data_IF_722450386960
#
_entry.id   IF_722450386960
#
_cell.length_a   1.000
_cell.length_b   1.000
_cell.length_c   1.000
_cell.angle_alpha   90.00
_cell.angle_beta   90.00
_cell.angle_gamma   90.00
#
_symmetry.space_group_name_H-M   'P 1'
#
loop_
_entity.id
_entity.type
_entity.pdbx_description
1 polymer ?
#
# COMPACT_ATOMS: atom_id res chain seq x y z
N UNK A 1 -74.79 -4.40 32.18
CA UNK A 1 -73.70 -4.46 31.29
C UNK A 1 -73.02 -3.46 31.06
N UNK A 2 -71.65 -3.98 31.99
CA UNK A 2 -70.97 -3.02 32.00
C UNK A 2 -69.34 -3.43 31.07
N UNK A 3 -68.42 -2.46 30.45
CA UNK A 3 -67.73 -2.71 28.95
C UNK A 3 -66.27 -2.45 30.29
N UNK A 4 -65.80 -3.92 29.96
CA UNK A 4 -63.93 -3.79 30.48
C UNK A 4 -63.17 -3.08 29.49
N UNK A 5 -62.53 -1.95 30.73
CA UNK A 5 -61.27 -1.60 29.70
C UNK A 5 -60.00 -2.14 29.47
N UNK A 6 -58.96 -2.56 28.94
CA UNK A 6 -57.83 -2.62 28.77
C UNK A 6 -57.17 -1.98 28.54
N UNK A 7 -56.04 -1.63 29.21
CA UNK A 7 -54.81 -0.77 28.68
C UNK A 7 -54.08 -1.31 27.76
N UNK A 8 -53.52 -0.54 26.75
CA UNK A 8 -52.52 -1.21 25.62
C UNK A 8 -51.05 -0.55 26.12
N UNK A 9 -50.46 -1.74 26.45
CA UNK A 9 -48.29 -1.24 26.69
C UNK A 9 -48.00 -1.38 25.61
N UNK A 10 -47.88 -0.02 25.04
CA UNK A 10 -46.52 0.06 24.05
C UNK A 10 -45.52 -0.07 24.52
N UNK A 11 -44.45 -0.89 23.89
CA UNK A 11 -42.98 -1.21 24.46
C UNK A 11 -42.06 0.26 23.24
N UNK A 12 -41.57 1.56 24.25
CA UNK A 12 -40.35 2.14 23.84
C UNK A 12 -39.39 1.15 23.50
N UNK A 13 -38.75 1.47 22.41
CA UNK A 13 -37.52 0.57 21.79
C UNK A 13 -36.45 2.08 21.54
N UNK A 14 -35.81 2.01 22.88
CA UNK A 14 -34.25 2.93 23.06
C UNK A 14 -33.50 2.68 21.90
N UNK A 15 -33.73 3.07 20.70
CA UNK A 15 -32.16 3.33 19.56
C UNK A 15 -31.04 3.48 19.90
N UNK A 16 -30.40 3.14 20.98
CA UNK A 16 -28.69 3.22 21.47
C UNK A 16 -27.80 3.60 20.15
N UNK A 17 -27.94 4.97 19.67
CA UNK A 17 -26.95 5.33 18.44
C UNK A 17 -25.69 5.26 19.56
N UNK A 18 -24.95 4.00 19.15
CA UNK A 18 -23.44 4.10 19.89
C UNK A 18 -22.17 5.00 18.50
N UNK A 19 -21.91 5.98 18.78
CA UNK A 19 -21.23 6.69 18.37
C UNK A 19 -19.95 5.84 18.05
N UNK A 20 -19.33 5.48 17.32
CA UNK A 20 -17.87 4.47 17.35
C UNK A 20 -17.32 5.95 16.49
N UNK A 21 -16.54 6.34 17.39
CA UNK A 21 -15.35 7.23 17.56
C UNK A 21 -14.40 6.42 16.71
N UNK A 22 -14.34 6.36 15.49
CA UNK A 22 -12.57 5.76 15.38
C UNK A 22 -11.62 7.35 15.49
N UNK A 23 -11.04 6.94 16.72
CA UNK A 23 -9.74 7.61 17.16
C UNK A 23 -8.92 7.28 16.12
N UNK A 24 -8.78 8.51 14.48
CA UNK A 24 -7.60 8.08 13.96
C UNK A 24 -6.33 8.68 14.58
N UNK A 25 -5.10 7.32 14.53
CA UNK A 25 -4.00 7.65 15.18
C UNK A 25 -3.50 9.08 14.45
N UNK A 26 -3.12 10.18 15.41
CA UNK A 26 -2.31 11.15 14.68
C UNK A 26 -0.90 10.49 14.56
N UNK A 27 -0.22 11.27 12.81
CA UNK A 27 1.04 10.66 12.49
C UNK A 27 1.86 10.81 13.48
N UNK A 28 3.24 10.00 14.20
CA UNK A 28 4.15 10.47 15.26
C UNK A 28 4.67 11.76 14.30
N UNK A 29 5.28 12.51 15.32
CA UNK A 29 5.88 13.96 14.78
C UNK A 29 7.41 13.62 14.58
N UNK A 30 8.14 12.25 14.96
CA UNK A 30 9.56 12.17 14.30
C UNK A 30 9.11 10.57 13.88
N UNK A 31 9.25 10.28 12.42
CA UNK A 31 9.44 8.94 12.08
C UNK A 31 10.64 8.43 11.94
N UNK A 32 11.48 9.20 12.34
CA UNK A 32 13.25 8.74 12.46
C UNK A 32 13.51 8.55 11.18
N UNK A 33 15.27 8.41 10.68
CA UNK A 33 15.42 8.46 9.52
C UNK A 33 14.56 7.72 8.09
N UNK A 34 15.03 7.90 7.04
CA UNK A 34 14.94 7.18 5.86
C UNK A 34 15.56 6.07 5.54
N UNK A 35 15.14 4.98 5.58
CA UNK A 35 16.13 3.57 5.19
C UNK A 35 16.42 3.25 4.04
N UNK A 36 14.93 3.54 3.57
CA UNK A 36 14.37 3.17 2.04
C UNK A 36 13.90 4.30 1.27
N UNK A 37 13.71 4.42 -0.06
CA UNK A 37 13.07 4.72 -1.21
C UNK A 37 12.72 4.39 -2.22
N UNK A 38 11.13 4.40 -2.69
CA UNK A 38 10.99 3.84 -3.74
C UNK A 38 10.24 4.66 -4.60
N UNK A 39 9.48 4.30 -5.77
CA UNK A 39 8.82 5.09 -6.59
C UNK A 39 7.65 4.43 -6.85
N UNK A 40 6.59 5.01 -6.64
CA UNK A 40 5.14 4.65 -7.70
C UNK A 40 5.11 3.78 -9.08
N UNK A 41 4.29 2.70 -9.65
CA UNK A 41 4.70 2.57 -10.74
C UNK A 41 3.32 2.06 -11.37
N UNK A 42 2.76 2.72 -12.03
CA UNK A 42 1.45 2.36 -12.49
C UNK A 42 1.45 1.05 -13.06
N UNK A 43 0.48 -0.36 -12.17
CA UNK A 43 0.41 -1.85 -12.99
C UNK A 43 -0.02 -1.50 -14.67
N UNK A 44 -0.84 -0.50 -14.36
CA UNK A 44 -1.21 -0.56 -16.60
C UNK A 44 -0.20 0.08 -17.58
N UNK A 45 0.79 0.41 -16.89
CA UNK A 45 1.96 0.95 -17.98
C UNK A 45 3.29 -0.68 -18.03
N UNK A 46 3.16 -1.38 -17.17
CA UNK A 46 3.66 -2.97 -17.23
C UNK A 46 3.41 -3.53 -18.20
N UNK A 47 4.24 -4.17 -18.76
CA UNK A 47 4.04 -5.11 -19.88
C UNK A 47 3.60 -6.70 -18.95
N UNK A 48 2.59 -7.42 -19.39
CA UNK A 48 2.22 -8.59 -18.93
C UNK A 48 3.61 -9.71 -18.33
N UNK A 49 4.31 -9.83 -17.62
CA UNK A 49 4.87 -11.14 -17.68
C UNK A 49 4.93 -12.16 -16.67
N UNK A 50 5.12 -13.36 -18.07
CA UNK A 50 4.71 -14.75 -17.52
C UNK A 50 5.81 -15.14 -16.74
N UNK A 51 6.63 -14.34 -16.79
CA UNK A 51 7.65 -15.09 -15.68
C UNK A 51 7.74 -14.28 -14.13
N UNK A 52 6.90 -13.40 -14.14
CA UNK A 52 6.58 -12.53 -13.06
C UNK A 52 6.12 -13.88 -12.23
N UNK A 53 6.48 -13.59 -10.87
CA UNK A 53 6.33 -14.53 -9.81
C UNK A 53 5.06 -13.96 -8.83
N UNK A 54 4.68 -12.90 -9.53
CA UNK A 54 3.20 -11.93 -8.81
C UNK A 54 2.74 -11.58 -10.02
N UNK A 55 1.22 -12.15 -10.03
CA UNK A 55 0.16 -11.78 -11.25
C UNK A 55 -1.01 -10.54 -10.13
N UNK A 56 -0.31 -9.53 -10.64
CA UNK A 56 -1.31 -8.27 -10.44
C UNK A 56 -2.54 -8.77 -11.07
N UNK A 57 -4.06 -8.36 -11.13
CA UNK A 57 -5.05 -7.68 -11.73
C UNK A 57 -4.95 -6.46 -12.02
N UNK A 58 -4.42 -6.19 -13.01
CA UNK A 58 -4.10 -4.89 -13.79
C UNK A 58 -5.22 -3.57 -13.74
N UNK A 59 -4.55 -3.19 -12.29
CA UNK A 59 -5.41 -1.69 -12.00
C UNK A 59 -5.10 -0.75 -13.15
N UNK A 60 -6.14 0.60 -13.36
CA UNK A 60 -5.40 1.84 -14.04
C UNK A 60 -5.80 3.21 -13.65
N UNK A 61 -5.60 3.40 -12.30
CA UNK A 61 -6.19 4.38 -11.79
C UNK A 61 -4.74 5.43 -12.01
N UNK A 62 -5.30 6.60 -12.57
CA UNK A 62 -3.98 7.84 -12.13
C UNK A 62 -3.42 7.65 -11.26
N UNK A 63 -2.01 7.91 -11.67
CA UNK A 63 -0.97 8.63 -11.16
C UNK A 63 -0.12 9.52 -11.71
N UNK A 64 0.07 10.99 -11.28
CA UNK A 64 0.88 11.47 -11.59
C UNK A 64 2.60 11.31 -11.32
N UNK A 65 2.39 11.75 -9.47
CA UNK A 65 4.06 11.27 -9.17
C UNK A 65 3.39 10.74 -7.66
N UNK A 66 4.57 10.16 -7.10
CA UNK A 66 4.36 9.78 -5.79
C UNK A 66 5.52 8.88 -5.33
N UNK A 67 6.21 8.48 -3.75
CA UNK A 67 7.45 7.72 -3.35
C UNK A 67 6.40 7.40 -2.03
N UNK A 68 7.12 6.32 -1.78
CA UNK A 68 7.26 5.55 -0.68
C UNK A 68 7.98 5.56 -0.02
N UNK A 69 8.75 5.57 1.44
CA UNK A 69 9.65 5.98 2.51
C UNK A 69 9.17 4.80 3.31
N UNK A 70 10.27 4.11 3.76
CA UNK A 70 10.28 3.23 4.96
C UNK A 70 11.25 4.10 5.90
N UNK A 71 11.02 4.38 6.82
CA UNK A 71 11.90 5.11 8.29
C UNK A 71 12.11 4.29 9.23
N UNK A 72 13.13 4.42 9.90
CA UNK A 72 13.95 3.86 10.95
C UNK A 72 12.84 3.45 12.21
N UNK A 73 11.72 4.09 12.48
CA UNK A 73 11.14 3.84 14.06
C UNK A 73 9.50 3.05 13.54
N UNK A 74 10.34 2.48 12.13
CA UNK A 74 8.60 1.16 11.89
C UNK A 74 7.51 2.46 11.49
N UNK A 75 7.92 3.25 10.47
CA UNK A 75 7.06 3.94 9.86
C UNK A 75 6.92 3.46 8.22
N UNK A 76 5.79 3.61 7.38
CA UNK A 76 5.67 3.67 6.20
C UNK A 76 5.20 5.16 5.89
N UNK A 77 5.48 6.10 5.18
CA UNK A 77 4.99 7.17 4.50
C UNK A 77 5.00 6.88 3.03
N UNK A 78 3.87 7.50 2.59
CA UNK A 78 3.73 7.76 1.56
C UNK A 78 2.83 8.54 1.21
N UNK A 79 3.23 9.68 0.11
CA UNK A 79 2.85 10.58 -0.97
C UNK A 79 2.99 10.54 -2.40
N UNK A 80 1.47 10.79 -2.26
CA UNK A 80 0.69 10.46 -3.66
C UNK A 80 0.30 11.50 -4.34
N UNK A 81 0.49 11.86 -5.61
CA UNK A 81 -0.21 13.21 -6.63
C UNK A 81 -1.15 12.47 -7.70
N UNK A 82 -2.23 13.38 -7.90
CA UNK A 82 -2.80 13.26 -8.99
C UNK A 82 -3.36 11.59 -9.44
N UNK A 83 -3.65 10.97 -8.48
CA UNK A 83 -4.75 9.69 -7.69
C UNK A 83 -6.34 10.17 -7.92
N UNK A 84 -7.07 9.14 -8.33
CA UNK A 84 -8.26 9.61 -8.01
C UNK A 84 -8.92 10.38 -7.04
N UNK A 85 -9.26 11.60 -6.82
CA UNK A 85 -10.33 12.15 -5.93
C UNK A 85 -11.15 11.53 -5.21
N UNK A 86 -11.02 11.66 -3.79
CA UNK A 86 -11.64 11.21 -3.01
C UNK A 86 -11.86 9.56 -3.30
N UNK A 87 -10.65 8.73 -3.40
CA UNK A 87 -10.73 7.77 -3.40
C UNK A 87 -9.95 7.27 -1.90
N UNK A 88 -10.56 6.03 -1.71
CA UNK A 88 -9.38 4.88 -0.66
C UNK A 88 -9.03 3.92 -1.23
N UNK A 89 -7.48 3.90 -1.07
CA UNK A 89 -6.31 2.63 -1.26
C UNK A 89 -6.48 2.08 -0.12
N UNK A 90 -5.89 0.60 -0.29
CA UNK A 90 -4.98 0.14 0.58
C UNK A 90 -3.74 -0.14 0.22
N UNK A 91 -3.07 0.44 1.20
CA UNK A 91 -1.41 0.19 1.61
C UNK A 91 -1.00 -1.49 1.52
N UNK A 92 -0.50 -1.90 1.02
CA UNK A 92 0.14 -3.53 1.80
C UNK A 92 1.88 -3.62 1.35
N UNK A 93 2.40 -4.66 2.43
CA UNK A 93 3.58 -5.06 2.04
C UNK A 93 3.32 -6.52 1.78
N UNK A 94 4.31 -6.25 0.58
CA UNK A 94 4.16 -7.69 0.49
C UNK A 94 5.88 -8.66 0.10
N UNK A 95 6.19 -9.43 0.91
CA UNK A 95 7.48 -10.58 1.11
C UNK A 95 7.70 -10.73 -0.54
N UNK A 96 8.68 -10.73 -0.80
CA UNK A 96 9.80 -11.40 -2.22
C UNK A 96 9.61 -13.06 -1.91
N UNK A 97 8.44 -13.89 -2.15
CA UNK A 97 9.12 -15.07 -2.02
C UNK A 97 8.14 -15.68 -3.18
N UNK A 98 8.49 -17.16 -3.37
CA UNK A 98 7.88 -17.84 -4.59
C UNK A 98 6.63 -18.92 -3.66
N UNK A 99 6.03 -18.89 -2.44
CA UNK A 99 5.15 -19.19 -2.23
C UNK A 99 4.12 -18.55 -2.00
N UNK A 100 3.05 -18.93 -2.77
CA UNK A 100 1.70 -18.22 -2.52
C UNK A 100 0.68 -17.86 -1.60
N UNK A 101 1.76 -18.64 -1.12
CA UNK A 101 0.73 -18.40 0.89
C UNK A 101 0.93 -17.51 1.38
N UNK A 102 0.18 -16.11 2.01
CA UNK A 102 0.34 -15.00 2.68
C UNK A 102 1.41 -14.40 2.44
N UNK A 103 1.67 -14.10 1.24
CA UNK A 103 3.11 -13.02 0.67
C UNK A 103 2.61 -11.71 1.15
N UNK A 104 1.09 -10.89 1.21
CA UNK A 104 1.46 -9.75 1.95
C UNK A 104 0.07 -9.82 3.32
N UNK A 105 0.70 -8.54 3.77
CA UNK A 105 -0.32 -8.02 4.50
C UNK A 105 -0.55 -6.40 4.57
N UNK A 106 -1.65 -6.24 4.85
CA UNK A 106 -2.36 -5.05 4.81
C UNK A 106 -1.35 -3.89 5.94
N UNK A 107 -1.30 -2.84 5.63
CA UNK A 107 -0.87 -1.76 6.32
C UNK A 107 -2.03 -1.03 7.17
N UNK A 108 -2.47 -0.65 5.85
CA UNK A 108 -3.83 -0.13 6.14
C UNK A 108 -4.56 0.71 4.87
N UNK A 109 -5.61 2.22 5.29
CA UNK A 109 -6.34 2.72 4.02
C UNK A 109 -4.96 4.14 3.94
N UNK A 110 -5.48 4.45 2.73
CA UNK A 110 -4.77 5.18 1.93
C UNK A 110 -5.78 6.32 1.51
N UNK A 111 -5.99 7.33 2.25
CA UNK A 111 -7.61 8.49 1.63
C UNK A 111 -6.67 9.49 0.86
N UNK A 112 -7.35 9.76 -0.47
CA UNK A 112 -7.11 11.24 -1.46
C UNK A 112 -7.92 12.29 -0.85
N UNK A 113 -7.40 13.27 -1.10
CA UNK A 113 -8.38 14.48 -1.01
C UNK A 113 -9.00 14.65 -2.18
N UNK A 114 -9.60 16.03 -2.67
CA UNK A 114 -10.64 16.51 -3.68
C UNK A 114 -9.25 16.84 -4.77
N UNK A 115 -8.14 16.80 -4.82
CA UNK A 115 -7.59 17.07 -5.96
C UNK A 115 -6.68 15.38 -6.17
N UNK A 116 -6.90 15.09 -5.66
CA UNK A 116 -6.17 13.70 -5.57
C UNK A 116 -4.57 13.10 -5.19
N UNK A 117 -4.71 14.20 -3.90
CA UNK A 117 -3.32 13.86 -3.25
C UNK A 117 -3.56 13.27 -1.85
N UNK A 118 -2.27 12.20 -1.79
CA UNK A 118 -2.47 11.50 -0.36
C UNK A 118 -1.27 11.39 0.35
N UNK A 119 -1.45 11.85 1.60
CA UNK A 119 -0.40 11.69 2.39
C UNK A 119 -0.81 10.65 3.55
N UNK A 120 0.27 9.60 3.89
CA UNK A 120 0.02 8.68 5.19
C UNK A 120 1.25 8.19 5.23
N UNK A 121 0.69 7.65 6.61
CA UNK A 121 1.85 7.72 7.42
C UNK A 121 1.71 6.32 8.36
N UNK A 122 1.43 4.87 7.91
CA UNK A 122 1.11 3.57 8.57
C UNK A 122 2.84 3.27 8.98
N UNK A 123 2.07 2.04 10.23
CA UNK A 123 2.87 1.82 10.97
C UNK A 123 3.52 0.36 10.03
N UNK A 124 4.53 -0.03 10.27
CA UNK A 124 5.54 -0.98 10.03
C UNK A 124 4.54 -2.45 10.48
N UNK A 125 4.12 -3.56 10.24
CA UNK A 125 3.86 -4.79 10.61
C UNK A 125 4.53 -5.08 11.90
N UNK A 126 4.53 -4.74 13.48
CA UNK A 126 4.83 -5.73 14.63
C UNK A 126 5.28 -6.77 13.89
N UNK A 127 4.74 -7.52 14.01
CA UNK A 127 5.27 -8.80 13.71
C UNK A 127 6.42 -9.49 12.52
N UNK A 128 6.89 -8.33 11.73
CA UNK A 128 8.02 -8.61 10.70
C UNK A 128 9.25 -8.18 11.62
N UNK A 129 9.92 -8.87 11.60
CA UNK A 129 11.44 -8.80 12.50
C UNK A 129 12.30 -9.05 11.78
N UNK A 130 13.48 -8.56 12.20
CA UNK A 130 15.13 -8.94 11.20
C UNK A 130 14.83 -8.52 9.52
N UNK A 131 15.96 -9.04 8.97
CA UNK A 131 15.95 -8.22 7.47
C UNK A 131 15.08 -8.76 6.70
N UNK A 132 14.32 -8.20 6.17
CA UNK A 132 12.91 -8.01 5.19
C UNK A 132 13.65 -7.76 3.39
N UNK A 133 12.82 -8.99 2.81
CA UNK A 133 12.96 -8.59 1.04
C UNK A 133 11.49 -8.41 0.70
N UNK A 134 10.70 -6.98 0.66
CA UNK A 134 9.56 -7.10 0.58
C UNK A 134 9.84 -5.61 -0.74
N UNK A 135 8.41 -5.72 -1.31
CA UNK A 135 7.95 -4.55 -2.21
C UNK A 135 6.37 -4.08 -1.69
N UNK A 136 5.67 -3.02 -2.07
CA UNK A 136 4.74 -2.26 -1.49
C UNK A 136 3.82 -2.34 -2.95
N UNK A 137 2.26 -2.37 -2.55
CA UNK A 137 1.31 -2.48 -3.53
C UNK A 137 0.11 -1.74 -2.75
N UNK A 138 -0.44 -0.87 -3.94
CA UNK A 138 -1.61 0.27 -3.65
C UNK A 138 -2.57 -0.73 -4.33
N UNK A 139 -3.58 -0.90 -3.59
CA UNK A 139 -5.20 -1.61 -3.85
C UNK A 139 -6.28 -0.81 -4.13
N UNK A 140 -7.12 -0.41 -5.13
CA UNK A 140 -8.49 0.02 -5.07
C UNK A 140 -9.12 -1.10 -5.59
N UNK A 141 -10.69 -1.23 -4.40
CA UNK A 141 -12.08 -2.30 -5.13
C UNK A 141 -11.07 -3.54 -5.39
N UNK A 142 -9.71 -4.08 -4.90
CA UNK A 142 -9.52 -5.35 -4.62
C UNK A 142 -8.29 -5.62 -5.81
N UNK A 143 -8.17 -4.44 -6.38
CA UNK A 143 -7.65 -4.86 -7.66
C UNK A 143 -5.87 -3.87 -7.28
N UNK A 144 -5.09 -4.80 -8.61
CA UNK A 144 -3.45 -3.67 -7.81
C UNK A 144 -3.48 -2.31 -9.00
N UNK A 145 -3.44 -1.31 -8.48
CA UNK A 145 -3.22 0.11 -8.84
C UNK A 145 -1.92 0.32 -8.99
N UNK A 146 -0.99 0.12 -8.49
CA UNK A 146 0.18 0.76 -8.04
C UNK A 146 1.54 -0.02 -7.52
N UNK A 147 2.80 -0.30 -7.90
CA UNK A 147 3.83 -1.49 -6.98
C UNK A 147 4.83 -0.57 -6.63
N UNK A 148 5.33 -0.61 -5.72
CA UNK A 148 6.72 0.19 -5.36
C UNK A 148 7.72 -0.44 -6.26
N UNK A 149 8.94 0.53 -6.91
CA UNK A 149 9.82 0.26 -7.51
C UNK A 149 10.71 1.53 -8.17
N UNK A 150 11.34 1.08 -9.33
CA UNK A 150 12.13 1.88 -9.82
C UNK A 150 11.70 1.62 -11.18
N UNK A 151 11.22 2.96 -12.13
CA UNK A 151 11.34 2.61 -13.80
C UNK A 151 12.58 3.06 -14.24
N UNK A 152 12.77 2.21 -15.19
CA UNK A 152 13.70 3.10 -16.30
C UNK A 152 12.89 3.32 -17.58
N UNK A 153 13.21 4.53 -17.59
CA UNK A 153 12.10 5.03 -18.99
C UNK A 153 12.92 4.63 -20.15
N UNK A 154 12.17 3.91 -20.83
CA UNK A 154 12.71 3.17 -22.17
C UNK A 154 13.55 3.94 -23.15
N UNK A 155 14.48 4.42 -22.76
CA UNK A 155 15.66 5.00 -23.06
C UNK A 155 16.37 4.15 -23.68
N UNK A 156 17.27 3.90 -24.41
CA UNK A 156 18.29 2.47 -24.99
C UNK A 156 19.11 2.33 -24.17
N UNK A 157 18.93 0.98 -23.58
CA UNK A 157 20.07 0.91 -22.42
C UNK A 157 21.42 1.39 -22.19
N UNK A 158 21.79 2.02 -20.89
CA UNK A 158 23.42 2.49 -21.12
C UNK A 158 24.02 1.50 -21.83
N UNK A 159 24.97 2.20 -22.73
CA UNK A 159 25.88 1.27 -23.53
C UNK A 159 26.59 0.11 -22.25
N UNK A 160 27.06 -1.30 -22.63
CA UNK A 160 27.53 -2.05 -22.19
C UNK A 160 28.81 -1.58 -21.23
N UNK A 161 28.82 -1.45 -19.79
CA UNK A 161 30.11 -1.17 -19.31
C UNK A 161 31.27 -1.44 -19.68
N UNK A 162 32.80 -1.26 -19.92
CA UNK A 162 33.87 -1.63 -20.08
C UNK A 162 33.73 -3.09 -19.43
N UNK A 163 34.02 -4.03 -20.00
CA UNK A 163 34.35 -5.45 -19.80
C UNK A 163 35.22 -5.33 -18.56
N UNK A 164 34.84 -6.38 -17.74
CA UNK A 164 35.68 -6.46 -16.10
C UNK A 164 36.78 -7.41 -17.09
N UNK A 165 37.94 -6.83 -16.29
CA UNK A 165 39.54 -7.51 -16.86
C UNK A 165 38.94 -8.87 -16.44
N UNK A 166 39.26 -9.84 -17.26
CA UNK A 166 39.84 -11.22 -17.76
C UNK A 166 39.92 -11.99 -15.75
N UNK A 167 39.02 -12.64 -14.98
CA UNK A 167 40.20 -13.52 -13.81
C UNK A 167 41.51 -13.71 -13.80
N UNK A 168 42.56 -13.84 -12.71
CA UNK A 168 43.90 -14.41 -13.50
C UNK A 168 43.74 -15.73 -13.30
N UNK A 169 44.21 -16.36 -14.70
CA UNK A 169 44.59 -17.57 -14.81
C UNK A 169 45.13 -18.15 -13.55
N UNK A 170 44.51 -19.52 -13.24
CA UNK A 170 44.93 -19.84 -12.00
C UNK A 170 46.49 -20.56 -12.55
N UNK A 171 47.24 -20.34 -11.67
CA UNK A 171 48.97 -21.17 -11.36
C UNK A 171 48.85 -22.20 -11.25
N UNK A 172 49.20 -23.34 -12.05
CA UNK A 172 49.40 -24.75 -11.56
C UNK A 172 50.76 -24.85 -11.27
#
# INVERSE_FOLDING_TARGET
MAFTRSPRLIPAVLAAAGALCFAQSVPPRDLGPKIFQAQWISVNTLQPDPASIIPFPHGNDPIRDGDLEVRARGWVKTDLEGLNPQAQYTLWVCRLSSTPDNRCSALGPVNTDEKGNADAVLPWPEAATGPHAVFFVLTRNQTTMFVSGFYMPGAVPPPPGPQPPAPPKPST
#
